data_IF_651895376119
#
_entry.id   IF_651895376119
#
_cell.length_a   1.000
_cell.length_b   1.000
_cell.length_c   1.000
_cell.angle_alpha   90.00
_cell.angle_beta   90.00
_cell.angle_gamma   90.00
#
_symmetry.space_group_name_H-M   'P 1'
#
loop_
_entity.id
_entity.type
_entity.pdbx_description
1 polymer ?
#
# COMPACT_ATOMS: atom_id res chain seq x y z
N UNK A 1 20.48 -35.77 -8.96
CA UNK A 1 20.06 -34.81 -10.05
C UNK A 1 19.08 -33.67 -9.37
N UNK A 2 18.85 -33.89 -8.12
CA UNK A 2 17.81 -32.57 -7.59
C UNK A 2 17.98 -31.55 -7.11
N UNK A 3 19.43 -30.83 -7.48
CA UNK A 3 20.03 -30.00 -6.81
C UNK A 3 19.95 -28.01 -8.26
N UNK A 4 19.60 -29.37 -9.13
CA UNK A 4 19.41 -27.90 -10.49
C UNK A 4 17.94 -27.48 -10.75
N UNK A 5 17.00 -28.30 -9.99
CA UNK A 5 15.21 -28.05 -10.11
C UNK A 5 14.49 -26.79 -9.19
N UNK A 6 16.00 -26.61 -7.81
CA UNK A 6 15.81 -25.59 -7.11
C UNK A 6 15.72 -24.06 -7.79
N UNK A 7 16.74 -24.09 -8.31
CA UNK A 7 17.87 -22.95 -8.57
C UNK A 7 16.59 -22.37 -9.63
N UNK A 8 15.73 -23.13 -10.68
CA UNK A 8 14.90 -22.65 -11.88
C UNK A 8 13.42 -22.96 -11.12
N UNK A 9 13.35 -22.70 -9.73
CA UNK A 9 11.99 -22.85 -9.64
C UNK A 9 11.87 -21.17 -9.23
N UNK A 10 13.33 -20.91 -8.78
CA UNK A 10 13.46 -19.44 -7.99
C UNK A 10 13.47 -18.46 -8.78
N UNK A 11 14.30 -18.85 -10.21
CA UNK A 11 14.18 -17.73 -11.30
C UNK A 11 13.20 -16.99 -11.49
N UNK A 12 11.85 -18.68 -11.48
CA UNK A 12 11.15 -18.41 -12.61
C UNK A 12 10.01 -17.28 -11.53
N UNK A 13 10.12 -17.44 -10.45
CA UNK A 13 9.41 -16.79 -9.49
C UNK A 13 9.84 -16.04 -9.18
N UNK A 14 11.05 -15.10 -9.63
CA UNK A 14 11.56 -13.83 -9.04
C UNK A 14 11.03 -13.31 -10.71
N UNK A 15 11.51 -13.54 -11.75
CA UNK A 15 10.34 -13.20 -12.50
C UNK A 15 9.01 -12.82 -12.79
N UNK A 16 8.18 -14.20 -12.33
CA UNK A 16 6.37 -13.47 -12.57
C UNK A 16 6.27 -12.55 -11.55
N UNK A 17 7.10 -12.20 -10.07
CA UNK A 17 6.60 -11.09 -9.14
C UNK A 17 7.23 -9.99 -10.04
N UNK A 18 8.57 -9.91 -10.85
CA UNK A 18 8.98 -8.87 -11.34
C UNK A 18 7.85 -8.13 -12.25
N UNK A 19 7.38 -9.31 -13.01
CA UNK A 19 6.33 -8.88 -14.63
C UNK A 19 4.85 -8.64 -13.54
N UNK A 20 4.40 -9.10 -12.23
CA UNK A 20 2.98 -8.36 -11.79
C UNK A 20 3.29 -7.09 -10.99
N UNK A 21 4.58 -6.95 -10.46
CA UNK A 21 5.34 -5.61 -9.81
C UNK A 21 4.91 -4.57 -11.19
N UNK A 22 5.61 -4.81 -12.34
CA UNK A 22 5.66 -3.94 -13.04
C UNK A 22 4.41 -3.77 -13.44
N UNK A 23 3.72 -4.90 -13.87
CA UNK A 23 2.12 -4.57 -14.42
C UNK A 23 1.33 -4.16 -13.38
N UNK A 24 1.06 -4.35 -12.40
CA UNK A 24 0.97 -2.74 -11.28
C UNK A 24 1.37 -1.44 -11.17
N UNK A 25 2.22 -1.27 -11.50
CA UNK A 25 2.78 -0.20 -11.84
C UNK A 25 2.29 0.44 -12.97
N UNK A 26 1.90 0.12 -13.63
CA UNK A 26 1.54 0.29 -15.11
C UNK A 26 -0.01 0.70 -15.14
N UNK A 27 -0.59 -0.48 -14.03
CA UNK A 27 -2.26 -0.35 -13.88
C UNK A 27 -2.35 1.31 -13.44
N UNK A 28 -1.56 1.66 -12.09
CA UNK A 28 -1.26 2.75 -11.59
C UNK A 28 -1.79 4.08 -12.09
N UNK A 29 -0.81 4.06 -13.64
CA UNK A 29 -0.97 4.99 -14.53
C UNK A 29 -1.94 5.16 -15.45
N UNK A 30 -2.49 4.38 -15.72
CA UNK A 30 -3.80 3.79 -16.36
C UNK A 30 -4.70 4.47 -15.78
N UNK A 31 -4.93 4.49 -14.19
CA UNK A 31 -6.15 4.91 -13.57
C UNK A 31 -5.87 6.27 -13.39
N UNK A 32 -4.43 6.68 -12.65
CA UNK A 32 -4.25 8.40 -12.87
C UNK A 32 -4.84 8.67 -14.15
N UNK A 33 -5.04 8.35 -15.17
CA UNK A 33 -5.08 8.90 -16.78
C UNK A 33 -6.42 9.36 -16.77
N UNK A 34 -7.46 8.07 -16.06
CA UNK A 34 -9.26 7.93 -15.89
C UNK A 34 -9.69 8.99 -14.56
N UNK A 35 -8.65 9.14 -13.80
CA UNK A 35 -9.19 9.55 -12.38
C UNK A 35 -9.72 10.91 -12.47
N UNK A 36 -10.88 10.92 -11.77
CA UNK A 36 -12.00 12.78 -11.50
C UNK A 36 -12.05 12.67 -10.30
N UNK A 37 -11.79 13.64 -10.00
CA UNK A 37 -12.15 13.86 -8.62
C UNK A 37 -13.46 13.93 -8.07
N UNK A 38 -14.24 13.25 -7.06
CA UNK A 38 -15.14 13.39 -6.62
C UNK A 38 -16.08 14.61 -6.62
N UNK A 39 -15.32 15.95 -6.30
CA UNK A 39 -15.63 17.41 -6.33
C UNK A 39 -16.11 18.05 -7.40
N UNK A 40 -15.41 17.04 -9.04
CA UNK A 40 -16.34 17.78 -9.87
C UNK A 40 -14.67 18.45 -10.69
N UNK A 41 -14.26 19.48 -9.36
CA UNK A 41 -13.22 20.40 -10.20
C UNK A 41 -11.72 19.89 -10.68
N UNK A 42 -11.39 20.34 -11.62
CA UNK A 42 -10.43 20.29 -12.40
C UNK A 42 -8.96 20.44 -11.15
N UNK A 43 -9.10 21.30 -10.54
CA UNK A 43 -7.73 21.88 -9.91
C UNK A 43 -7.80 20.44 -9.06
N UNK A 44 -8.60 20.18 -7.97
CA UNK A 44 -8.59 18.92 -7.39
C UNK A 44 -8.40 17.51 -7.87
N UNK A 45 -8.86 17.49 -9.37
CA UNK A 45 -8.64 15.86 -10.22
C UNK A 45 -6.68 16.35 -10.55
N UNK A 46 -6.29 17.36 -10.59
CA UNK A 46 -4.80 17.52 -11.23
C UNK A 46 -3.95 17.46 -9.28
N UNK A 47 -4.38 17.76 -8.52
CA UNK A 47 -3.84 17.54 -7.20
C UNK A 47 -4.00 16.25 -6.54
N UNK A 48 -4.87 15.68 -6.83
CA UNK A 48 -4.93 14.36 -6.55
C UNK A 48 -4.26 13.44 -7.36
N UNK A 49 -4.86 13.92 -9.16
CA UNK A 49 -3.52 12.86 -9.28
C UNK A 49 -2.08 12.95 -9.32
N UNK A 50 -1.58 13.86 -9.46
CA UNK A 50 -0.46 14.10 -8.97
C UNK A 50 -0.02 13.52 -7.76
N UNK A 51 -0.69 13.74 -6.43
CA UNK A 51 -0.53 12.87 -5.34
C UNK A 51 -0.28 11.21 -5.74
N UNK A 52 -1.26 10.92 -6.78
CA UNK A 52 -1.03 9.28 -6.74
C UNK A 52 0.25 8.92 -7.82
N UNK A 53 0.66 9.73 -8.40
CA UNK A 53 1.93 9.72 -8.99
C UNK A 53 3.15 9.77 -8.42
N UNK A 54 3.28 10.79 -7.43
CA UNK A 54 4.43 10.76 -6.71
C UNK A 54 4.30 9.67 -5.88
N UNK A 55 3.43 9.74 -4.70
CA UNK A 55 3.25 8.42 -4.11
C UNK A 55 3.86 6.92 -4.61
N UNK A 56 3.14 6.79 -5.84
CA UNK A 56 3.67 5.18 -6.67
C UNK A 56 4.59 5.34 -6.52
N UNK A 57 5.27 6.66 -7.30
CA UNK A 57 6.56 6.31 -7.82
C UNK A 57 7.91 6.51 -6.55
N UNK A 58 7.28 7.73 -5.37
CA UNK A 58 8.47 7.03 -4.17
C UNK A 58 7.95 5.82 -3.14
N UNK A 59 7.26 5.07 -3.39
CA UNK A 59 7.18 3.78 -3.33
C UNK A 59 7.64 2.51 -3.43
N UNK A 60 7.53 2.90 -5.03
CA UNK A 60 8.16 1.60 -5.85
C UNK A 60 9.20 2.15 -5.95
N UNK A 61 10.32 3.04 -5.91
CA UNK A 61 11.46 3.54 -5.94
C UNK A 61 11.93 3.03 -4.77
N UNK A 62 11.62 3.30 -3.44
CA UNK A 62 11.71 2.85 -2.13
C UNK A 62 12.38 1.51 -2.13
N UNK A 63 10.80 0.51 -2.88
CA UNK A 63 11.40 -0.77 -2.88
C UNK A 63 11.57 -1.75 -4.08
N UNK A 64 12.30 -0.96 -4.81
CA UNK A 64 13.51 -1.24 -6.08
C UNK A 64 14.46 -2.33 -5.34
N UNK A 65 15.15 -2.50 -3.82
CA UNK A 65 15.98 -3.38 -3.81
C UNK A 65 15.35 -4.52 -3.21
N UNK A 66 14.36 -4.76 -2.74
CA UNK A 66 13.57 -5.39 -2.12
C UNK A 66 13.67 -6.67 -2.75
N UNK A 67 14.40 -8.03 -2.01
CA UNK A 67 14.60 -9.31 -2.76
C UNK A 67 13.49 -10.69 -2.08
N UNK A 68 13.20 -10.17 -0.74
CA UNK A 68 12.22 -11.10 -0.27
C UNK A 68 11.09 -10.94 -0.43
N UNK A 69 10.67 -12.55 -1.20
CA UNK A 69 9.65 -12.87 -1.94
C UNK A 69 8.19 -12.66 -1.33
N UNK A 70 8.19 -12.59 -0.29
CA UNK A 70 7.07 -12.58 0.73
C UNK A 70 7.04 -10.62 1.27
N UNK A 71 7.76 -10.07 1.51
CA UNK A 71 7.57 -8.98 1.31
C UNK A 71 7.32 -8.28 0.52
N UNK A 72 7.77 -8.88 -1.03
CA UNK A 72 7.31 -8.15 -2.11
C UNK A 72 5.77 -8.42 -2.41
N UNK A 73 5.28 -9.60 -2.03
CA UNK A 73 3.58 -9.84 -2.36
C UNK A 73 2.88 -9.14 -0.97
N UNK A 74 3.64 -8.62 -0.07
CA UNK A 74 2.76 -7.94 1.21
C UNK A 74 2.97 -6.25 0.28
N UNK A 75 3.85 -6.04 -0.27
CA UNK A 75 3.81 -4.85 -1.02
C UNK A 75 2.77 -5.06 -2.24
N UNK A 76 2.61 -5.53 -3.10
CA UNK A 76 1.54 -5.88 -3.80
C UNK A 76 0.13 -5.71 -3.18
N UNK A 77 0.02 -6.66 -2.52
CA UNK A 77 -1.11 -7.24 -1.96
C UNK A 77 -1.43 -5.09 -1.24
N UNK A 78 -0.73 -4.81 -0.10
CA UNK A 78 -1.16 -3.94 0.01
C UNK A 78 -1.37 -2.42 -0.81
N UNK A 79 -0.44 -2.47 -2.32
CA UNK A 79 -1.12 -1.51 -3.36
C UNK A 79 -2.34 -2.30 -3.97
N UNK A 80 -2.89 -3.24 -4.44
CA UNK A 80 -3.70 -3.71 -4.98
C UNK A 80 -5.41 -3.77 -3.63
N UNK A 81 -4.80 -3.42 -2.58
CA UNK A 81 -6.20 -2.58 -1.61
C UNK A 81 -6.34 -1.18 -1.63
N UNK A 82 -5.10 -0.63 -1.31
CA UNK A 82 -5.24 1.17 -1.65
C UNK A 82 -5.59 0.87 -3.32
N UNK A 83 -5.58 0.32 -4.40
CA UNK A 83 -6.07 0.76 -5.49
C UNK A 83 -7.73 0.45 -5.63
N UNK A 84 -7.84 -0.46 -4.76
CA UNK A 84 -9.34 -0.55 -4.52
C UNK A 84 -10.16 -0.28 -3.73
N UNK A 85 -9.64 0.90 -2.67
CA UNK A 85 -10.17 1.38 -1.63
C UNK A 85 -10.60 2.91 -1.97
N UNK A 86 -9.03 3.40 -3.21
CA UNK A 86 -9.31 4.99 -4.01
C UNK A 86 -9.96 4.68 -5.07
N UNK A 87 -10.78 3.57 -5.71
CA UNK A 87 -12.09 3.74 -6.53
C UNK A 87 -13.21 3.62 -5.98
N UNK A 88 -13.14 2.63 -4.78
CA UNK A 88 -14.31 2.54 -4.11
C UNK A 88 -15.10 3.90 -3.32
N UNK A 89 -13.94 4.67 -2.97
CA UNK A 89 -14.41 5.44 -2.38
C UNK A 89 -13.87 7.02 -3.22
N UNK A 90 -13.63 7.00 -4.32
CA UNK A 90 -12.95 7.82 -4.91
C UNK A 90 -12.21 9.31 -4.66
N UNK A 91 -11.31 8.27 -3.70
CA UNK A 91 -10.33 9.06 -2.59
C UNK A 91 -9.03 8.93 -3.12
N UNK A 92 -8.38 9.37 -2.71
CA UNK A 92 -6.67 9.07 -3.41
C UNK A 92 -5.75 9.04 -1.77
N UNK A 93 -6.44 9.59 -1.28
CA UNK A 93 -5.74 9.50 0.07
C UNK A 93 -5.64 8.42 1.04
N UNK A 94 -4.88 8.20 2.09
CA UNK A 94 -5.27 7.34 3.33
C UNK A 94 -6.26 7.48 4.10
N UNK A 95 -6.90 6.53 3.89
CA UNK A 95 -8.11 6.99 4.96
C UNK A 95 -7.90 6.91 6.45
N UNK A 96 -8.11 8.30 6.89
CA UNK A 96 -7.77 8.51 8.49
C UNK A 96 -8.44 6.78 9.50
N UNK A 97 -7.92 5.88 10.37
CA UNK A 97 -8.56 4.83 11.04
C UNK A 97 -9.68 5.70 12.01
N UNK A 98 -10.32 5.93 11.93
CA UNK A 98 -11.52 6.42 13.15
C UNK A 98 -11.59 5.56 14.62
N UNK A 99 -10.52 4.93 14.50
CA UNK A 99 -10.19 4.38 16.24
C UNK A 99 -10.11 5.28 17.20
N UNK A 100 -11.39 5.49 17.86
CA UNK A 100 -11.46 6.84 18.70
C UNK A 100 -10.17 6.59 20.07
N UNK A 101 -9.07 7.57 20.02
CA UNK A 101 -8.39 7.46 21.55
C UNK A 101 -8.55 6.83 22.64
N UNK A 102 -10.40 7.22 22.93
CA UNK A 102 -10.88 6.66 24.37
C UNK A 102 -11.75 5.57 23.78
N UNK A 103 -12.25 5.04 22.94
CA UNK A 103 -12.83 3.99 22.73
C UNK A 103 -12.62 2.69 23.75
N UNK A 104 -11.56 2.64 24.14
CA UNK A 104 -10.96 1.87 24.69
C UNK A 104 -10.52 1.79 26.48
N UNK A 105 -11.51 2.27 27.26
CA UNK A 105 -11.25 2.19 28.95
C UNK A 105 -10.23 3.41 29.27
N UNK A 106 -10.64 4.44 30.16
CA UNK A 106 -9.73 5.36 30.32
C UNK A 106 -8.23 5.52 30.92
N UNK A 107 -7.76 6.76 30.60
CA UNK A 107 -6.13 6.71 30.57
C UNK A 107 -5.33 6.74 32.26
N UNK A 108 -5.30 5.46 32.63
CA UNK A 108 -4.57 5.46 34.05
C UNK A 108 -4.35 3.73 33.74
N UNK A 109 -3.15 3.60 33.83
CA UNK A 109 -2.92 2.38 33.95
C UNK A 109 -1.89 1.49 32.86
N UNK A 110 -1.10 0.40 33.49
CA UNK A 110 -0.01 -0.52 32.91
C UNK A 110 -0.70 -0.98 31.37
N UNK A 111 -1.86 -0.95 30.94
CA UNK A 111 -2.99 -1.11 29.66
C UNK A 111 -2.21 -0.15 28.29
N UNK A 112 -1.66 0.80 28.74
CA UNK A 112 -1.54 1.66 27.43
C UNK A 112 -0.62 0.82 26.35
N UNK A 113 0.83 0.14 26.62
CA UNK A 113 1.70 -0.95 25.64
C UNK A 113 0.77 -1.90 25.13
N UNK A 114 -0.58 -2.68 25.56
CA UNK A 114 -0.86 -3.49 25.55
C UNK A 114 -2.26 -2.88 24.41
N UNK A 115 -2.60 -1.62 24.73
CA UNK A 115 -3.20 -0.48 23.48
C UNK A 115 -2.21 -0.16 22.53
N UNK A 116 -0.98 -0.26 22.36
CA UNK A 116 -0.45 0.43 21.29
C UNK A 116 -0.55 -0.98 20.41
N UNK A 117 0.06 -1.75 20.93
CA UNK A 117 0.14 -3.06 20.38
C UNK A 117 -1.32 -3.25 19.87
N UNK A 118 -2.18 -3.49 20.33
CA UNK A 118 -3.97 -3.59 19.29
C UNK A 118 -3.72 -2.44 18.00
N UNK A 119 -3.38 -1.38 18.24
CA UNK A 119 -3.43 -0.38 17.49
C UNK A 119 -2.46 -0.42 16.47
N UNK A 120 -1.54 -1.07 16.35
CA UNK A 120 -0.71 -2.07 15.45
C UNK A 120 -1.22 -2.75 14.88
N UNK A 121 -1.63 -4.07 15.80
CA UNK A 121 -1.85 -5.44 15.03
C UNK A 121 -3.65 -5.12 14.07
N UNK A 122 -4.58 -4.02 14.54
CA UNK A 122 -5.26 -3.45 13.66
C UNK A 122 -5.24 -2.36 12.88
N UNK A 123 -4.15 -2.26 12.52
CA UNK A 123 -3.85 -1.52 11.20
C UNK A 123 -4.26 -2.12 9.92
N UNK A 124 -4.88 -1.58 8.68
CA UNK A 124 -5.29 -2.06 7.93
C UNK A 124 -4.18 -2.44 6.76
N UNK A 125 -4.36 -3.72 5.73
CA UNK A 125 -3.33 -3.85 5.12
C UNK A 125 -2.75 -2.60 4.14
N UNK A 126 -3.61 -1.37 3.62
CA UNK A 126 -3.35 -0.39 2.92
C UNK A 126 -2.69 0.06 3.47
N UNK A 127 -2.73 0.70 4.84
CA UNK A 127 -1.87 1.50 5.66
C UNK A 127 -0.71 1.73 6.05
N UNK A 128 0.23 0.44 6.01
CA UNK A 128 1.66 -0.16 6.42
C UNK A 128 3.00 0.48 5.65
N UNK A 129 2.12 1.28 4.51
CA UNK A 129 3.55 1.91 4.00
C UNK A 129 3.55 3.76 4.15
N UNK A 130 2.61 3.99 4.79
CA UNK A 130 1.58 5.30 4.97
C UNK A 130 2.48 5.78 5.85
N UNK A 131 2.80 5.19 7.19
CA UNK A 131 3.34 6.10 7.80
C UNK A 131 4.84 6.52 8.14
N UNK A 132 5.86 5.81 7.02
CA UNK A 132 6.61 5.78 6.73
C UNK A 132 7.16 7.11 5.98
N UNK A 133 6.25 7.87 5.06
CA UNK A 133 6.23 9.02 4.66
C UNK A 133 6.03 10.39 5.19
N UNK A 134 5.35 9.79 6.00
CA UNK A 134 4.90 11.76 7.11
C UNK A 134 5.35 11.86 8.00
#
# INVERSE_FOLDING_TARGET
>A
MEKWQGLNKHSILAQATRQEVLGLYRRIFRLVRKWQAASGQMEDTIKEKQYILNEARTLFQKNKNLTDTDLIKQCIDECTARIEIGLHYQIPYPRPIHLPPMGLTPLRGRGLRSQEKLRKLSKPVYLKSHDEIS
#
